data_IF_741118228615
#
_entry.id   IF_741118228615
#
_cell.length_a   1.000
_cell.length_b   1.000
_cell.length_c   1.000
_cell.angle_alpha   90.00
_cell.angle_beta   90.00
_cell.angle_gamma   90.00
#
_symmetry.space_group_name_H-M   'P 1'
#
loop_
_entity.id
_entity.type
_entity.pdbx_description
1 polymer ?
#
# COMPACT_ATOMS: atom_id res chain seq x y z
N UNK A 1 -9.60 -9.86 -22.94
CA UNK A 1 -9.19 -9.18 -21.96
C UNK A 1 -8.54 -10.33 -21.16
N UNK A 2 -6.84 -10.00 -20.36
CA UNK A 2 -6.65 -11.35 -20.04
C UNK A 2 -7.09 -11.46 -18.71
N UNK A 3 -6.35 -13.00 -18.22
CA UNK A 3 -7.32 -12.68 -16.86
C UNK A 3 -6.50 -12.25 -16.40
N UNK A 4 -5.04 -12.24 -15.99
CA UNK A 4 -4.24 -11.05 -15.28
C UNK A 4 -5.18 -9.02 -15.52
N UNK A 5 -5.46 -8.87 -16.76
CA UNK A 5 -6.26 -7.55 -16.60
C UNK A 5 -7.64 -7.67 -16.13
N UNK A 6 -8.29 -8.46 -15.98
CA UNK A 6 -9.25 -8.40 -15.13
C UNK A 6 -9.35 -9.12 -13.55
N UNK A 7 -8.26 -9.39 -12.84
CA UNK A 7 -8.12 -9.07 -11.96
C UNK A 7 -7.36 -7.80 -11.57
N UNK A 8 -6.32 -7.05 -12.39
CA UNK A 8 -5.93 -5.91 -12.35
C UNK A 8 -6.96 -4.66 -12.19
N UNK A 9 -8.03 -5.08 -12.84
CA UNK A 9 -9.58 -4.08 -12.47
C UNK A 9 -10.29 -4.42 -11.79
N UNK A 10 -10.44 -5.30 -11.08
CA UNK A 10 -11.37 -6.07 -10.08
C UNK A 10 -10.36 -5.52 -8.52
N UNK A 11 -9.45 -5.34 -8.18
CA UNK A 11 -8.51 -4.88 -7.73
C UNK A 11 -8.08 -3.61 -7.62
N UNK A 12 -8.67 -2.45 -8.52
CA UNK A 12 -8.59 -1.21 -8.50
C UNK A 12 -9.21 -0.62 -7.30
N UNK A 13 -10.18 -0.79 -6.50
CA UNK A 13 -10.65 -0.33 -5.39
C UNK A 13 -9.81 -0.41 -4.17
N UNK A 14 -9.29 -1.61 -4.21
CA UNK A 14 -8.14 -1.95 -2.76
C UNK A 14 -7.36 -1.50 -2.88
N UNK A 15 -6.59 -1.26 -4.13
CA UNK A 15 -5.56 -1.02 -4.34
C UNK A 15 -4.97 0.07 -3.93
N UNK A 16 -6.64 1.37 -4.54
CA UNK A 16 -6.88 2.63 -4.64
C UNK A 16 -6.85 2.83 -2.78
N UNK A 17 -7.50 1.94 -1.58
CA UNK A 17 -7.69 2.03 -0.23
C UNK A 17 -6.23 2.17 -0.23
N UNK A 18 -5.41 0.60 -0.52
CA UNK A 18 -4.01 0.18 0.36
C UNK A 18 -2.95 1.73 0.06
N UNK A 19 -3.31 2.78 -1.08
CA UNK A 19 -2.18 4.45 -1.44
C UNK A 19 -2.87 5.54 -0.30
N UNK A 20 -3.72 4.97 0.21
CA UNK A 20 -4.64 5.77 1.43
C UNK A 20 -3.94 5.28 2.62
N UNK A 21 -3.57 4.68 3.06
CA UNK A 21 -2.45 4.10 4.63
C UNK A 21 -1.00 5.15 4.24
N UNK A 22 -1.33 6.01 5.90
CA UNK A 22 -0.64 6.79 6.23
C UNK A 22 1.03 6.56 6.40
N UNK A 23 1.36 4.76 6.76
CA UNK A 23 2.63 4.81 6.27
C UNK A 23 3.33 4.21 4.81
N UNK A 24 2.54 4.11 3.97
CA UNK A 24 3.04 4.00 1.94
C UNK A 24 3.47 5.52 2.39
N UNK A 25 2.59 6.65 2.23
CA UNK A 25 2.34 8.06 2.01
C UNK A 25 4.12 8.60 2.91
N UNK A 26 3.95 8.30 4.06
CA UNK A 26 5.45 8.86 4.56
C UNK A 26 6.46 8.38 4.39
N UNK A 27 6.91 6.86 3.80
CA UNK A 27 7.48 5.90 3.01
C UNK A 27 7.99 6.60 1.87
N UNK A 28 7.04 6.56 0.80
CA UNK A 28 7.40 7.53 -0.38
C UNK A 28 7.69 8.72 -0.30
N UNK A 29 7.59 9.46 0.50
CA UNK A 29 7.88 10.55 0.98
C UNK A 29 9.60 10.64 1.66
N UNK A 30 9.55 9.63 1.55
CA UNK A 30 11.24 9.02 2.75
C UNK A 30 10.99 9.76 3.97
N UNK A 31 10.28 9.67 4.71
CA UNK A 31 9.69 10.38 6.22
C UNK A 31 9.16 9.49 7.09
N UNK A 32 9.60 8.34 6.88
CA UNK A 32 9.28 7.12 7.52
C UNK A 32 10.59 6.49 8.62
N UNK A 33 10.78 6.39 9.91
CA UNK A 33 11.32 5.69 10.60
C UNK A 33 11.40 4.65 10.75
N UNK A 34 12.43 4.08 11.19
CA UNK A 34 13.00 2.73 11.29
C UNK A 34 11.99 2.05 12.59
N UNK A 35 11.43 2.82 13.64
CA UNK A 35 10.77 2.41 14.95
C UNK A 35 8.87 2.41 13.99
N UNK A 36 8.97 3.75 13.67
CA UNK A 36 7.85 3.12 12.74
C UNK A 36 7.27 2.01 12.33
N UNK A 37 8.24 1.68 11.42
CA UNK A 37 8.19 0.71 10.07
C UNK A 37 8.39 -0.64 10.86
N UNK A 38 9.10 -0.98 11.84
CA UNK A 38 8.65 -1.86 12.62
C UNK A 38 7.76 -1.89 13.58
N UNK A 39 7.29 -0.98 13.97
CA UNK A 39 5.49 -0.86 15.13
C UNK A 39 4.39 -1.65 13.90
N UNK A 40 4.80 -1.21 12.73
CA UNK A 40 3.61 -1.76 11.30
C UNK A 40 3.56 -3.21 11.44
N UNK A 41 5.11 -3.70 11.44
CA UNK A 41 5.12 -4.69 11.11
C UNK A 41 4.64 -6.03 11.99
N UNK A 42 4.66 -5.70 13.49
CA UNK A 42 4.51 -6.72 14.22
C UNK A 42 2.95 -6.52 15.02
N UNK A 43 2.51 -5.72 14.44
CA UNK A 43 0.50 -5.62 14.86
C UNK A 43 -0.02 -6.75 13.98
#
# INVERSE_FOLDING_TARGET
MTFYEQLYAATQPARTELLTIPLLKAGVAGRLSRETYLAFLTE
#
